data_IF_849821020661
#
_entry.id   IF_849821020661
#
_cell.length_a   1.000
_cell.length_b   1.000
_cell.length_c   1.000
_cell.angle_alpha   90.00
_cell.angle_beta   90.00
_cell.angle_gamma   90.00
#
_symmetry.space_group_name_H-M   'P 1'
#
loop_
_entity.id
_entity.type
_entity.pdbx_description
1 polymer ?
#
# COMPACT_ATOMS: atom_id res chain seq x y z
N UNK A 1 -13.41 3.50 -19.06
CA UNK A 1 -12.43 2.44 -19.73
C UNK A 1 -11.16 3.51 -19.27
N UNK A 2 -10.80 4.30 -19.58
CA UNK A 2 -9.78 5.78 -19.42
C UNK A 2 -9.35 5.88 -17.92
N UNK A 3 -9.73 5.58 -16.84
CA UNK A 3 -10.03 5.76 -15.30
C UNK A 3 -8.92 4.42 -15.60
N UNK A 4 -9.37 3.47 -15.56
CA UNK A 4 -8.79 2.23 -15.42
C UNK A 4 -7.42 1.99 -16.61
N UNK A 5 -7.41 2.23 -17.20
CA UNK A 5 -5.84 2.60 -18.41
C UNK A 5 -4.86 3.05 -17.32
N UNK A 6 -5.29 4.36 -16.40
CA UNK A 6 -4.56 5.65 -16.09
C UNK A 6 -4.01 4.75 -14.53
N UNK A 7 -5.18 3.77 -13.70
CA UNK A 7 -5.03 3.30 -12.76
C UNK A 7 -3.90 2.20 -13.13
N UNK A 8 -4.33 1.33 -14.18
CA UNK A 8 -2.88 0.11 -14.63
C UNK A 8 -1.37 1.06 -14.64
N UNK A 9 -1.60 1.69 -15.60
CA UNK A 9 -0.37 2.80 -15.55
C UNK A 9 0.10 3.30 -14.49
N UNK A 10 -0.40 3.82 -13.33
CA UNK A 10 0.14 4.27 -11.97
C UNK A 10 1.07 2.91 -11.44
N UNK A 11 0.11 1.91 -11.11
CA UNK A 11 0.68 0.71 -10.72
C UNK A 11 1.72 0.11 -11.58
N UNK A 12 2.14 -0.13 -12.52
CA UNK A 12 2.93 -0.42 -13.54
C UNK A 12 4.00 0.29 -13.35
N UNK A 13 3.99 1.74 -13.27
CA UNK A 13 5.28 2.82 -13.52
C UNK A 13 5.71 2.47 -12.07
N UNK A 14 4.87 2.34 -10.80
CA UNK A 14 5.23 2.90 -9.80
C UNK A 14 5.95 0.96 -9.55
N UNK A 15 5.56 0.04 -10.25
CA UNK A 15 6.49 -0.98 -9.93
C UNK A 15 7.56 -1.11 -11.00
N UNK A 16 7.87 -0.64 -11.95
CA UNK A 16 9.18 -0.40 -12.65
C UNK A 16 9.66 0.33 -12.01
N UNK A 17 9.77 1.47 -11.43
CA UNK A 17 10.66 2.61 -10.88
C UNK A 17 10.72 1.79 -9.24
N UNK A 18 10.13 0.79 -8.83
CA UNK A 18 10.90 0.27 -7.41
C UNK A 18 11.56 -0.83 -8.45
N UNK A 19 11.50 -1.20 -8.82
CA UNK A 19 12.38 -2.69 -9.43
C UNK A 19 13.92 -1.89 -9.87
N UNK A 20 13.63 -0.83 -9.71
CA UNK A 20 15.53 -0.21 -10.57
C UNK A 20 15.91 0.08 -9.53
N UNK A 21 15.30 0.75 -8.67
CA UNK A 21 15.36 1.41 -7.26
C UNK A 21 16.13 0.37 -6.95
N UNK A 22 16.25 -1.10 -6.47
CA UNK A 22 16.20 -2.09 -5.76
C UNK A 22 17.65 -2.39 -6.66
N UNK A 23 17.99 -1.92 -8.15
CA UNK A 23 19.37 -2.38 -8.74
C UNK A 23 18.64 -4.22 -9.51
N UNK A 24 17.92 -4.44 -9.57
CA UNK A 24 17.00 -5.56 -10.07
C UNK A 24 17.63 -6.14 -11.14
N UNK A 25 17.70 -4.47 -12.23
CA UNK A 25 17.46 -4.33 -13.42
C UNK A 25 18.90 -4.14 -14.07
N UNK A 26 20.05 -3.95 -13.04
CA UNK A 26 21.74 -3.78 -13.73
C UNK A 26 21.61 -2.33 -14.46
N UNK A 27 22.57 -2.50 -15.66
CA UNK A 27 22.65 -1.35 -16.38
C UNK A 27 21.45 -0.81 -17.36
N UNK A 28 20.48 -1.25 -17.37
CA UNK A 28 19.12 -1.10 -18.16
C UNK A 28 18.28 0.09 -16.98
N UNK A 29 18.68 -0.02 -15.50
CA UNK A 29 17.66 0.99 -14.24
C UNK A 29 17.63 1.92 -14.87
N UNK A 30 18.70 2.60 -15.33
CA UNK A 30 17.91 4.45 -15.78
C UNK A 30 16.93 4.47 -16.18
N UNK A 31 16.97 3.29 -17.39
CA UNK A 31 16.10 4.10 -18.87
C UNK A 31 14.91 3.39 -17.95
N UNK A 32 14.82 2.42 -17.45
CA UNK A 32 13.10 1.67 -17.00
C UNK A 32 12.74 2.44 -15.76
N UNK A 33 13.73 3.29 -14.87
CA UNK A 33 13.26 4.42 -13.83
C UNK A 33 12.87 5.57 -14.75
N UNK A 34 12.85 5.67 -16.14
CA UNK A 34 12.58 6.80 -16.91
C UNK A 34 11.17 6.78 -17.48
N UNK A 35 10.69 5.58 -17.74
CA UNK A 35 9.90 5.25 -18.47
C UNK A 35 8.72 4.69 -17.21
N UNK A 36 9.21 4.33 -16.03
CA UNK A 36 8.37 3.92 -14.73
C UNK A 36 7.45 5.40 -14.32
N UNK A 37 8.44 6.38 -13.94
CA UNK A 37 7.90 8.04 -13.99
C UNK A 37 7.50 8.14 -15.08
N UNK A 38 7.84 8.43 -16.44
CA UNK A 38 6.51 8.80 -16.89
C UNK A 38 4.97 8.03 -17.25
N UNK A 39 5.35 6.56 -16.64
CA UNK A 39 3.87 6.23 -17.03
C UNK A 39 3.19 6.64 -15.44
N UNK A 40 4.13 6.68 -14.37
CA UNK A 40 3.54 7.68 -13.08
C UNK A 40 2.72 8.81 -13.66
N UNK A 41 3.12 9.54 -14.22
CA UNK A 41 3.11 11.06 -14.25
C UNK A 41 1.82 11.00 -15.30
N UNK A 42 1.80 10.16 -16.50
CA UNK A 42 0.64 10.27 -17.47
C UNK A 42 -0.15 9.24 -16.60
N UNK A 43 -0.44 8.29 -15.85
CA UNK A 43 -1.31 7.61 -15.32
C UNK A 43 -2.17 8.92 -14.38
N UNK A 44 -1.01 10.04 -13.40
CA UNK A 44 -1.81 10.36 -12.40
C UNK A 44 -2.38 11.96 -13.61
N UNK A 45 -1.53 12.51 -14.39
CA UNK A 45 -2.04 13.35 -15.43
C UNK A 45 -3.37 13.32 -15.84
N UNK A 46 -3.59 11.94 -16.37
CA UNK A 46 -4.90 11.38 -17.10
C UNK A 46 -5.86 11.46 -15.76
N UNK A 47 -5.86 10.96 -14.77
CA UNK A 47 -6.68 11.08 -13.66
C UNK A 47 -6.89 12.05 -13.06
N UNK A 48 -5.85 13.52 -13.12
CA UNK A 48 -6.17 14.81 -12.61
C UNK A 48 -7.13 14.90 -13.82
N UNK A 49 -6.83 14.94 -15.24
CA UNK A 49 -7.49 15.52 -16.62
C UNK A 49 -9.00 15.14 -16.49
N UNK A 50 -9.29 13.51 -16.19
CA UNK A 50 -10.94 12.85 -16.13
C UNK A 50 -11.33 13.34 -15.25
N UNK A 51 -11.08 13.92 -14.55
CA UNK A 51 -11.87 14.63 -12.83
C UNK A 51 -13.28 14.99 -13.35
N UNK A 52 -14.59 14.89 -13.27
CA UNK A 52 -15.47 14.52 -12.45
C UNK A 52 -14.60 14.85 -11.17
N UNK A 53 -15.11 15.37 -10.05
CA UNK A 53 -14.56 15.93 -9.10
C UNK A 53 -14.58 14.56 -8.06
N UNK A 54 -14.04 13.90 -8.24
CA UNK A 54 -13.55 12.50 -7.39
C UNK A 54 -14.15 13.16 -5.78
N UNK A 55 -15.70 12.93 -5.13
CA UNK A 55 -15.63 13.27 -3.83
C UNK A 55 -15.33 12.05 -2.37
N UNK A 56 -13.47 12.72 -2.24
CA UNK A 56 -13.13 11.68 -2.05
C UNK A 56 -13.46 12.26 -0.06
N UNK A 57 -13.96 10.55 0.22
CA UNK A 57 -14.79 10.71 1.04
C UNK A 57 -13.72 9.93 1.86
N UNK A 58 -13.73 10.28 3.10
CA UNK A 58 -12.87 9.38 4.84
C UNK A 58 -13.07 8.63 4.40
N UNK A 59 -11.48 7.42 4.56
CA UNK A 59 -11.53 6.48 4.26
C UNK A 59 -12.70 5.51 5.50
N UNK A 60 -12.91 4.57 5.88
CA UNK A 60 -13.54 3.75 6.35
C UNK A 60 -13.19 3.25 7.68
N UNK A 61 -13.82 3.72 8.94
CA UNK A 61 -13.67 3.81 10.26
C UNK A 61 -12.19 2.52 10.64
N UNK A 62 -12.94 1.46 10.12
CA UNK A 62 -11.59 0.40 10.10
C UNK A 62 -10.49 0.37 9.44
N UNK A 63 -10.85 1.01 8.14
CA UNK A 63 -9.18 1.43 7.66
C UNK A 63 -8.35 2.21 7.86
N UNK A 64 -9.22 3.60 8.92
CA UNK A 64 -8.90 4.73 9.60
C UNK A 64 -7.72 3.80 10.74
N UNK A 65 -8.58 3.10 11.71
CA UNK A 65 -7.94 2.46 12.53
C UNK A 65 -6.90 1.98 12.10
N UNK A 66 -6.50 0.81 11.36
CA UNK A 66 -5.24 0.03 10.99
C UNK A 66 -4.75 1.16 10.49
N UNK A 67 -4.77 2.57 9.51
CA UNK A 67 -3.68 3.01 9.35
C UNK A 67 -3.11 3.91 10.96
N UNK A 68 -4.16 4.30 11.57
CA UNK A 68 -3.94 5.20 12.84
C UNK A 68 -2.91 3.75 13.70
N UNK A 69 -3.28 2.61 13.86
CA UNK A 69 -2.14 1.52 14.71
C UNK A 69 -0.92 1.37 13.59
N UNK A 70 -0.58 1.21 12.46
CA UNK A 70 0.60 1.76 11.65
C UNK A 70 1.53 2.54 11.68
N UNK A 71 0.63 4.16 11.87
CA UNK A 71 1.45 4.72 12.12
C UNK A 71 2.04 5.12 13.66
N UNK A 72 1.50 4.78 14.71
CA UNK A 72 1.84 4.00 15.61
C UNK A 72 3.25 3.53 15.96
N UNK A 73 2.92 2.13 14.86
CA UNK A 73 3.82 1.32 15.32
C UNK A 73 5.32 1.76 14.22
N UNK A 74 5.34 2.16 13.27
CA UNK A 74 6.21 2.51 12.44
C UNK A 74 6.94 3.82 13.50
N UNK A 75 6.06 4.71 13.77
CA UNK A 75 6.54 6.06 14.24
C UNK A 75 7.63 5.81 15.69
N UNK A 76 7.54 5.06 16.32
CA UNK A 76 7.84 4.30 17.53
C UNK A 76 9.47 3.78 16.89
N UNK A 77 9.46 2.89 15.91
CA UNK A 77 10.35 2.28 15.14
C UNK A 77 11.47 3.18 14.90
N UNK A 78 10.86 4.41 13.83
CA UNK A 78 11.77 5.08 12.86
C UNK A 78 12.25 6.18 13.54
N UNK A 79 11.78 6.53 14.97
CA UNK A 79 11.80 7.48 15.87
C UNK A 79 12.23 7.47 17.06
N UNK A 80 12.12 6.25 17.84
CA UNK A 80 12.52 5.91 19.02
C UNK A 80 14.24 6.09 19.33
N UNK A 81 15.32 6.25 18.43
CA UNK A 81 16.82 6.69 18.43
C UNK A 81 16.23 8.78 18.20
N UNK A 82 15.27 8.85 18.11
CA UNK A 82 15.61 10.23 17.57
C UNK A 82 15.43 10.42 15.68
N UNK A 83 15.16 11.70 15.41
CA UNK A 83 14.48 11.72 14.09
C UNK A 83 15.68 11.70 12.58
N UNK A 84 15.84 11.11 12.14
CA UNK A 84 17.07 10.94 11.38
C UNK A 84 16.29 11.09 9.39
N UNK A 85 16.57 11.86 8.42
CA UNK A 85 16.50 11.74 7.10
C UNK A 85 15.94 9.94 6.34
N UNK A 86 17.02 9.27 7.17
CA UNK A 86 16.44 7.46 6.99
C UNK A 86 15.59 7.15 7.78
N UNK A 87 15.39 7.32 8.72
CA UNK A 87 14.40 7.47 9.55
C UNK A 87 12.96 7.11 9.05
N UNK A 88 12.74 9.19 8.41
CA UNK A 88 11.51 9.09 7.68
C UNK A 88 11.46 8.59 6.42
N UNK A 89 12.16 8.37 6.01
CA UNK A 89 12.28 7.47 4.58
C UNK A 89 11.24 5.71 4.65
N UNK A 90 12.23 5.51 6.27
CA UNK A 90 11.61 4.05 6.21
C UNK A 90 9.96 4.58 6.55
N UNK A 91 9.83 5.14 7.68
CA UNK A 91 8.60 6.16 8.15
C UNK A 91 7.33 5.60 6.86
N UNK A 92 7.85 6.68 5.52
CA UNK A 92 7.00 6.62 4.74
C UNK A 92 7.02 5.47 3.90
N UNK A 93 7.95 5.04 3.59
CA UNK A 93 7.96 3.58 3.28
C UNK A 93 7.58 2.43 3.72
N UNK A 94 7.46 2.44 4.97
CA UNK A 94 6.45 1.44 5.88
C UNK A 94 4.89 1.75 5.98
N UNK A 95 4.73 2.95 5.60
CA UNK A 95 3.31 3.85 5.71
C UNK A 95 2.97 3.32 4.43
N UNK A 96 3.41 3.13 3.31
CA UNK A 96 2.56 2.69 1.75
C UNK A 96 1.43 1.96 1.79
N UNK A 97 1.87 0.68 2.58
CA UNK A 97 0.50 -0.06 2.38
C UNK A 97 -1.00 0.44 3.19
N UNK A 98 -0.53 0.48 4.04
CA UNK A 98 -1.69 1.58 4.61
C UNK A 98 -2.66 2.71 4.02
N UNK A 99 -1.76 3.54 3.09
CA UNK A 99 -1.94 4.80 2.34
C UNK A 99 -2.73 4.27 1.09
N UNK A 100 -2.70 3.00 0.36
CA UNK A 100 -3.02 2.39 0.23
C UNK A 100 -4.10 2.21 0.10
N UNK A 101 -4.40 1.35 0.78
CA UNK A 101 -5.53 1.45 1.56
C UNK A 101 -6.76 2.47 1.96
N UNK A 102 -6.12 3.79 2.29
CA UNK A 102 -7.10 4.46 2.58
C UNK A 102 -7.17 5.25 1.62
N UNK A 103 -6.41 5.30 0.14
CA UNK A 103 -6.89 5.50 -0.92
C UNK A 103 -7.87 4.61 -1.70
N UNK A 104 -8.10 3.69 -2.09
CA UNK A 104 -8.96 2.55 -1.97
C UNK A 104 -10.04 2.67 -1.30
N UNK A 105 -10.23 2.72 0.00
CA UNK A 105 -11.60 3.24 1.02
C UNK A 105 -11.62 4.54 0.80
N UNK A 106 -11.07 5.21 0.02
CA UNK A 106 -11.95 6.41 0.25
C UNK A 106 -12.53 6.61 -1.63
N UNK A 107 -11.93 6.02 -2.24
CA UNK A 107 -12.85 6.02 -3.61
C UNK A 107 -13.65 4.56 -4.27
N UNK A 108 -13.64 3.90 -3.47
CA UNK A 108 -14.71 2.65 -3.79
C UNK A 108 -15.97 2.44 -3.02
N UNK A 109 -16.80 1.69 -3.38
CA UNK A 109 -18.06 1.39 -3.00
C UNK A 109 -17.93 0.42 -1.50
N UNK A 110 -17.17 -0.40 -1.94
CA UNK A 110 -17.39 -1.00 -0.43
C UNK A 110 -15.73 -1.06 -0.12
N UNK A 111 -16.13 0.69 1.00
CA UNK A 111 -15.42 0.82 1.68
C UNK A 111 -14.39 0.41 2.92
N UNK A 112 -15.12 -0.77 3.22
CA UNK A 112 -14.75 -1.36 4.53
C UNK A 112 -13.59 -2.48 4.22
N UNK A 113 -13.80 -2.99 2.98
CA UNK A 113 -12.99 -4.44 2.02
C UNK A 113 -11.27 -3.98 2.38
N UNK A 114 -10.47 -2.67 2.31
CA UNK A 114 -9.29 -2.64 2.68
C UNK A 114 -8.83 -2.72 3.90
N UNK A 115 -9.44 -2.65 4.46
CA UNK A 115 -9.48 -3.02 6.26
C UNK A 115 -9.37 -4.23 6.35
N UNK A 116 -9.48 -5.34 5.62
CA UNK A 116 -8.84 -6.72 5.85
C UNK A 116 -7.39 -6.83 5.25
N UNK A 117 -7.02 -6.27 3.79
CA UNK A 117 -5.80 -6.11 3.22
C UNK A 117 -4.36 -5.58 4.66
N UNK A 118 -5.33 -4.06 4.94
CA UNK A 118 -4.31 -3.41 5.66
C UNK A 118 -4.07 -4.00 6.98
N UNK A 119 -5.13 -5.00 7.63
CA UNK A 119 -5.07 -6.04 8.66
C UNK A 119 -4.10 -7.14 8.89
N UNK A 120 -4.07 -7.46 7.47
CA UNK A 120 -2.98 -8.62 6.74
C UNK A 120 -1.39 -8.03 7.00
N UNK A 121 -1.76 -6.95 6.23
CA UNK A 121 -0.32 -5.96 6.45
C UNK A 121 0.31 -5.66 7.76
N UNK A 122 -0.57 -5.67 8.50
CA UNK A 122 -0.63 -5.15 9.71
C UNK A 122 0.31 -6.03 10.47
N UNK A 123 -0.54 -7.13 10.37
CA UNK A 123 -0.01 -8.27 11.26
C UNK A 123 1.75 -8.99 10.51
N UNK A 124 1.68 -8.88 9.67
CA UNK A 124 3.28 -9.25 9.19
C UNK A 124 4.03 -8.19 9.47
N UNK A 125 4.10 -7.24 9.69
CA UNK A 125 5.11 -5.48 9.96
C UNK A 125 4.74 -6.07 11.81
N UNK A 126 4.04 -6.54 12.34
CA UNK A 126 4.32 -7.15 13.71
C UNK A 126 5.40 -8.00 14.09
N UNK A 127 4.80 -8.99 13.08
CA UNK A 127 6.19 -10.38 13.34
C UNK A 127 7.46 -9.71 12.76
N UNK A 128 7.16 -9.16 11.98
CA UNK A 128 8.69 -8.64 11.33
C UNK A 128 9.35 -7.19 12.28
N UNK A 129 8.03 -6.53 13.14
CA UNK A 129 8.84 -5.95 14.45
C UNK A 129 9.78 -7.26 15.36
N UNK A 130 8.87 -7.59 15.64
CA UNK A 130 9.44 -9.19 16.65
C UNK A 130 10.59 -9.54 16.59
N UNK A 131 10.99 -9.69 15.30
CA UNK A 131 12.24 -10.42 14.36
C UNK A 131 12.98 -9.67 14.46
N UNK A 132 12.77 -8.17 13.94
CA UNK A 132 13.83 -7.26 13.56
C UNK A 132 14.59 -6.30 15.35
N UNK A 133 13.75 -6.05 16.15
CA UNK A 133 13.79 -5.44 17.19
C UNK A 133 14.11 -6.33 18.70
N UNK A 134 13.26 -7.18 18.68
CA UNK A 134 13.50 -7.79 19.97
C UNK A 134 13.66 -9.26 19.99
N UNK A 135 14.03 -10.57 19.12
CA UNK A 135 14.48 -11.38 18.84
C UNK A 135 15.23 -11.41 17.28
N UNK A 136 16.02 -10.67 17.06
CA UNK A 136 17.05 -11.16 15.86
C UNK A 136 17.38 -12.15 15.52
N UNK A 137 17.56 -13.05 14.87
CA UNK A 137 17.63 -14.52 14.33
C UNK A 137 19.40 -14.26 13.54
N UNK A 138 19.42 -12.59 13.00
CA UNK A 138 20.53 -13.31 11.99
C UNK A 138 21.04 -11.55 11.69
N UNK A 139 21.91 -11.21 10.65
CA UNK A 139 22.37 -9.85 10.12
C UNK A 139 21.47 -9.18 9.06
N UNK A 140 21.09 -9.99 8.44
CA UNK A 140 19.98 -9.48 7.51
C UNK A 140 18.33 -9.16 7.73
N UNK A 141 18.33 -9.49 9.36
CA UNK A 141 16.71 -9.20 9.51
C UNK A 141 16.64 -7.69 9.24
N UNK A 142 17.31 -6.93 9.32
CA UNK A 142 17.05 -5.20 8.65
C UNK A 142 16.65 -5.39 7.44
N UNK A 143 16.74 -6.28 6.44
CA UNK A 143 16.18 -6.34 5.18
C UNK A 143 14.95 -6.67 4.85
N UNK A 144 14.46 -7.00 6.04
CA UNK A 144 12.54 -7.16 6.51
C UNK A 144 12.07 -5.55 6.15
N UNK A 145 12.81 -4.74 7.02
CA UNK A 145 11.95 -3.76 6.77
C UNK A 145 12.02 -2.83 5.32
N UNK A 146 12.86 -3.62 4.42
CA UNK A 146 12.93 -3.00 3.07
C UNK A 146 11.69 -3.59 1.91
N UNK A 147 11.80 -5.21 2.12
CA UNK A 147 11.21 -5.60 0.97
C UNK A 147 9.58 -6.02 2.33
N UNK A 148 9.48 -5.63 3.12
CA UNK A 148 7.95 -6.40 3.68
C UNK A 148 6.79 -5.40 3.13
N UNK A 149 7.14 -4.00 3.11
CA UNK A 149 6.33 -3.23 2.45
C UNK A 149 5.84 -3.03 1.45
N UNK A 150 6.87 -3.69 0.58
CA UNK A 150 6.55 -3.88 -0.99
C UNK A 150 6.33 -5.24 -1.41
N UNK A 151 5.91 -6.50 -0.22
CA UNK A 151 5.11 -7.43 -0.03
C UNK A 151 4.00 -6.81 0.11
N UNK A 152 3.83 -6.21 1.31
CA UNK A 152 2.43 -5.82 1.69
C UNK A 152 1.63 -4.77 0.49
N UNK A 153 2.40 -4.37 0.03
CA UNK A 153 1.66 -3.20 -1.22
C UNK A 153 0.97 -4.21 -2.71
N UNK A 154 1.95 -5.43 -3.05
CA UNK A 154 2.04 -6.15 -4.37
C UNK A 154 0.83 -7.60 -3.85
N UNK A 155 1.26 -7.96 -2.82
CA UNK A 155 0.61 -8.80 -2.54
C UNK A 155 -0.39 -9.18 -1.18
N UNK A 156 -0.50 -8.67 0.06
CA UNK A 156 -1.08 -8.64 0.77
C UNK A 156 -1.67 -7.75 1.41
N UNK A 157 -1.75 -6.60 0.86
CA UNK A 157 -3.24 -5.33 0.66
C UNK A 157 -4.02 -6.01 -0.59
N UNK A 158 -3.53 -6.18 -1.80
CA UNK A 158 -4.63 -6.31 -2.88
C UNK A 158 -5.50 -7.66 -2.79
N UNK A 159 -4.74 -8.88 -2.15
CA UNK A 159 -5.47 -10.29 -1.51
C UNK A 159 -6.37 -10.09 -0.60
N UNK A 160 -6.26 -9.08 0.60
CA UNK A 160 -7.11 -9.17 1.24
C UNK A 160 -8.09 -8.17 0.99
N UNK A 161 -7.85 -7.17 0.60
CA UNK A 161 -8.90 -6.55 0.18
C UNK A 161 -10.15 -7.23 -1.20
N UNK A 162 -9.15 -7.44 -1.95
CA UNK A 162 -10.33 -8.78 -2.73
C UNK A 162 -11.00 -9.92 -2.30
N UNK A 163 -10.31 -10.66 -1.62
CA UNK A 163 -11.31 -11.81 -0.14
C UNK A 163 -12.15 -11.08 0.28
N UNK A 164 -12.08 -9.72 0.89
CA UNK A 164 -12.90 -9.40 1.84
C UNK A 164 -14.06 -8.42 1.10
N UNK A 165 -13.96 -7.83 -0.24
CA UNK A 165 -14.58 -7.41 -1.40
C UNK A 165 -15.70 -8.46 -1.57
N UNK A 166 -15.24 -9.53 -2.10
CA UNK A 166 -15.93 -10.97 -2.63
C UNK A 166 -17.10 -11.41 -1.42
N UNK A 167 -16.56 -11.54 -0.37
CA UNK A 167 -17.18 -11.80 1.25
C UNK A 167 -18.45 -10.85 0.50
N UNK A 168 -18.16 -9.42 1.32
CA UNK A 168 -19.35 -8.20 1.53
C UNK A 168 -19.99 -8.26 0.42
N UNK A 169 -19.63 -8.46 -1.01
CA UNK A 169 -20.54 -9.23 -2.11
C UNK A 169 -21.58 -9.94 -1.85
N UNK A 170 -21.17 -11.09 -1.63
CA UNK A 170 -22.03 -12.05 -1.58
C UNK A 170 -22.71 -11.84 -0.37
N UNK A 171 -22.81 -11.90 0.64
CA UNK A 171 -23.30 -11.00 2.02
C UNK A 171 -24.42 -10.19 1.30
N UNK A 172 -24.52 -9.05 0.93
CA UNK A 172 -25.30 -7.74 0.40
C UNK A 172 -26.27 -8.52 -0.83
N UNK A 173 -25.94 -9.25 -1.29
CA UNK A 173 -27.06 -9.81 -2.11
C UNK A 173 -27.83 -11.22 -1.38
N UNK A 174 -27.58 -11.62 -0.86
CA UNK A 174 -28.50 -12.16 0.27
C UNK A 174 -29.28 -11.75 1.28
N UNK A 175 -28.83 -10.71 1.51
CA UNK A 175 -29.76 -9.59 1.91
C UNK A 175 -30.75 -9.46 1.32
N UNK A 176 -30.60 -8.95 -0.17
CA UNK A 176 -31.25 -8.55 -0.82
C UNK A 176 -32.54 -9.53 -1.42
N UNK A 177 -32.47 -10.55 -1.46
CA UNK A 177 -33.38 -11.58 -1.74
C UNK A 177 -34.36 -12.21 -0.66
N UNK A 178 -34.54 -11.76 0.42
CA UNK A 178 -35.45 -11.87 0.91
C UNK A 178 -36.66 -11.20 1.28
N UNK A 179 -37.78 -11.73 1.27
CA UNK A 179 -38.94 -11.18 0.63
C UNK A 179 -39.36 -9.98 2.21
#
# INVERSE_FOLDING_TARGET
MRRYVAIGALIAGGLLFMTTLYGLLGAASGLLSLVGIVLVLTGAGVLLVTQEPLALKWPHPAVSAVVAIAVVLHGIECFAKGPTSAGLAFFIWGLSPYALCALISSIGTLRAAPAAGGALALAVDLLVHVEVFIAPQGSTSGLLLVFVPLWNNLVLVPVGTIVAWLILRRRSRCMSTQP
#
